data_IF_739747412567
#
_entry.id   IF_739747412567
#
_cell.length_a   1.000
_cell.length_b   1.000
_cell.length_c   1.000
_cell.angle_alpha   90.00
_cell.angle_beta   90.00
_cell.angle_gamma   90.00
#
_symmetry.space_group_name_H-M   'P 1'
#
loop_
_entity.id
_entity.type
_entity.pdbx_description
1 polymer ?
#
# COMPACT_ATOMS: atom_id res chain seq x y z
N UNK A 1 18.49 2.49 15.15
CA UNK A 1 17.78 1.58 15.18
C UNK A 1 16.34 2.04 14.10
N UNK A 2 15.60 0.94 13.08
CA UNK A 2 14.83 1.47 12.00
C UNK A 2 13.77 2.43 13.02
N UNK A 3 13.34 3.01 12.76
CA UNK A 3 12.57 4.10 13.14
C UNK A 3 10.49 3.61 12.46
N UNK A 4 9.87 3.65 12.96
CA UNK A 4 8.64 3.11 13.14
C UNK A 4 7.97 3.27 11.71
N UNK A 5 7.83 4.58 10.96
CA UNK A 5 7.86 5.05 9.35
C UNK A 5 8.38 4.25 8.64
N UNK A 6 10.03 3.80 8.74
CA UNK A 6 11.00 2.77 8.09
C UNK A 6 10.29 1.12 7.99
N UNK A 7 10.02 0.55 9.50
CA UNK A 7 9.05 -0.15 9.27
C UNK A 7 7.94 -0.90 8.35
N UNK A 8 7.02 0.06 8.86
CA UNK A 8 5.77 0.60 8.50
C UNK A 8 5.74 0.30 7.02
N UNK A 9 6.45 1.09 5.86
CA UNK A 9 6.67 1.10 5.02
C UNK A 9 7.36 0.21 4.27
N UNK A 10 8.49 -0.88 4.91
CA UNK A 10 8.85 -2.21 4.53
C UNK A 10 7.94 -3.36 4.59
N UNK A 11 6.92 -2.83 5.66
CA UNK A 11 5.79 -3.87 5.90
C UNK A 11 4.44 -3.95 4.44
N UNK A 12 4.53 -2.65 4.32
CA UNK A 12 3.41 -2.08 3.03
C UNK A 12 3.81 -2.49 1.95
N UNK A 13 5.18 -2.28 1.79
CA UNK A 13 5.96 -3.01 0.42
C UNK A 13 5.47 -4.53 0.25
N UNK A 14 5.73 -5.21 1.21
CA UNK A 14 5.48 -6.93 0.59
C UNK A 14 4.28 -7.18 0.10
N UNK A 15 3.30 -6.82 0.22
CA UNK A 15 1.90 -7.33 0.20
C UNK A 15 1.67 -6.83 -1.85
N UNK A 16 1.74 -5.31 -1.94
CA UNK A 16 1.68 -4.93 -3.10
C UNK A 16 2.65 -5.55 -3.95
N UNK A 17 4.09 -5.96 -3.89
CA UNK A 17 5.06 -6.00 -4.45
C UNK A 17 4.80 -7.59 -4.85
N UNK A 18 4.33 -8.65 -4.00
CA UNK A 18 3.55 -10.25 -3.64
C UNK A 18 2.73 -10.00 -4.80
N UNK A 19 1.76 -9.19 -4.89
CA UNK A 19 0.36 -9.06 -5.46
C UNK A 19 0.76 -8.47 -6.89
N UNK A 20 1.65 -7.67 -7.64
CA UNK A 20 2.04 -7.36 -8.60
C UNK A 20 3.14 -8.17 -9.13
N UNK A 21 3.88 -9.55 -8.70
CA UNK A 21 4.86 -10.30 -8.82
C UNK A 21 4.06 -11.73 -9.08
N UNK A 22 2.40 -11.52 -8.63
CA UNK A 22 1.90 -12.65 -8.83
C UNK A 22 1.02 -12.80 -10.43
N UNK A 23 0.34 -11.49 -10.30
CA UNK A 23 0.06 -11.42 -11.51
C UNK A 23 0.48 -11.55 -12.81
N UNK A 24 2.05 -11.08 -12.46
CA UNK A 24 2.86 -11.07 -13.94
C UNK A 24 3.73 -13.05 -14.21
N UNK A 25 3.63 -13.51 -13.31
CA UNK A 25 3.75 -14.63 -12.98
C UNK A 25 2.67 -15.91 -13.41
N UNK A 26 1.39 -16.00 -12.97
CA UNK A 26 0.13 -16.29 -12.62
C UNK A 26 -0.84 -15.34 -12.76
N UNK A 27 -1.36 -14.71 -14.08
CA UNK A 27 -2.76 -13.80 -13.48
C UNK A 27 -3.95 -14.93 -13.14
N UNK A 28 -4.15 -16.31 -13.20
CA UNK A 28 -5.18 -17.09 -13.30
C UNK A 28 -4.88 -16.91 -11.77
N UNK A 29 -4.52 -17.54 -11.45
CA UNK A 29 -3.76 -17.30 -9.83
C UNK A 29 -4.28 -15.99 -9.13
N UNK A 30 -4.05 -14.82 -9.67
CA UNK A 30 -4.11 -13.76 -9.10
C UNK A 30 -5.95 -13.16 -9.59
N UNK A 31 -6.55 -13.55 -10.11
CA UNK A 31 -7.95 -13.71 -10.07
C UNK A 31 -8.27 -12.68 -11.50
N UNK A 32 -7.23 -12.80 -12.62
CA UNK A 32 -7.29 -12.01 -13.83
C UNK A 32 -7.72 -12.96 -14.99
N UNK A 33 -8.31 -14.03 -14.85
CA UNK A 33 -8.33 -15.09 -15.99
C UNK A 33 -8.90 -14.38 -17.40
N UNK A 34 -9.66 -13.78 -16.82
CA UNK A 34 -10.87 -12.79 -18.01
C UNK A 34 -10.35 -11.51 -18.67
N UNK A 35 -9.18 -10.94 -17.67
CA UNK A 35 -8.72 -9.72 -18.54
C UNK A 35 -7.14 -9.98 -18.88
N UNK A 36 -7.49 -8.79 -20.36
CA UNK A 36 -6.52 -8.68 -21.45
C UNK A 36 -5.26 -8.58 -20.76
N UNK A 37 -4.36 -9.45 -21.51
CA UNK A 37 -2.90 -9.48 -20.66
C UNK A 37 -2.09 -7.95 -20.88
N UNK A 38 -2.29 -7.29 -21.57
CA UNK A 38 -1.98 -6.07 -22.31
C UNK A 38 -2.27 -5.20 -20.40
N UNK A 39 -3.23 -5.46 -19.71
CA UNK A 39 -4.11 -5.14 -18.53
C UNK A 39 -3.53 -5.63 -17.03
N UNK A 40 -3.34 -7.03 -17.74
CA UNK A 40 -2.85 -7.33 -16.18
C UNK A 40 -1.40 -7.16 -16.31
N UNK A 41 -0.59 -7.00 -17.55
CA UNK A 41 0.79 -6.63 -17.36
C UNK A 41 0.99 -5.14 -16.85
N UNK A 42 0.53 -4.26 -17.01
CA UNK A 42 0.16 -2.72 -16.38
C UNK A 42 0.13 -2.91 -15.22
N UNK A 43 -1.01 -3.64 -14.66
CA UNK A 43 -1.24 -3.31 -13.17
C UNK A 43 -0.37 -4.44 -12.44
N UNK A 44 0.10 -5.07 -13.25
CA UNK A 44 1.40 -5.71 -12.17
C UNK A 44 2.40 -5.21 -12.07
N UNK A 45 3.30 -4.55 -13.17
CA UNK A 45 4.42 -3.28 -13.71
C UNK A 45 3.87 -2.45 -12.73
N UNK A 46 2.90 -1.64 -12.41
CA UNK A 46 2.09 -0.95 -11.92
C UNK A 46 2.09 -0.68 -10.03
N UNK A 47 1.97 -2.28 -9.46
CA UNK A 47 2.19 -2.76 -8.25
C UNK A 47 3.50 -2.92 -7.98
N UNK A 48 4.54 -3.55 -9.02
CA UNK A 48 5.66 -3.59 -8.27
C UNK A 48 6.02 -2.70 -8.11
N UNK A 49 6.30 -1.52 -8.95
CA UNK A 49 7.09 0.15 -9.57
C UNK A 49 6.22 1.00 -7.80
N UNK A 50 4.86 0.62 -7.28
CA UNK A 50 4.17 1.00 -6.51
C UNK A 50 5.25 0.23 -5.12
N UNK A 51 5.43 -0.85 -5.12
CA UNK A 51 6.34 -1.66 -3.98
C UNK A 51 7.50 -1.05 -4.15
N UNK A 52 7.89 -1.36 -4.90
CA UNK A 52 10.13 -0.42 -4.59
C UNK A 52 9.19 1.09 -4.08
N UNK A 53 8.45 1.75 -4.99
CA UNK A 53 8.39 3.28 -4.24
C UNK A 53 8.46 3.37 -2.72
N UNK A 54 7.75 2.08 -2.24
CA UNK A 54 7.67 2.37 -0.61
C UNK A 54 8.95 1.85 -0.14
N UNK A 55 9.43 1.09 -0.99
CA UNK A 55 10.73 0.41 -0.39
C UNK A 55 11.63 1.62 -0.23
N UNK A 56 11.91 1.93 -1.17
CA UNK A 56 12.73 3.48 -1.48
C UNK A 56 12.43 4.78 -0.78
N UNK A 57 11.11 4.72 -0.59
CA UNK A 57 10.49 5.98 0.73
C UNK A 57 10.74 5.46 2.18
N UNK A 58 11.12 4.12 2.37
CA UNK A 58 11.13 3.47 3.88
C UNK A 58 12.79 3.97 3.91
N UNK A 59 13.85 4.14 2.75
CA UNK A 59 15.33 4.76 3.29
C UNK A 59 15.79 6.05 2.93
N UNK A 60 14.25 7.26 2.71
CA UNK A 60 14.47 8.43 2.55
C UNK A 60 14.64 8.63 4.54
N UNK A 61 14.76 10.32 3.97
CA UNK A 61 15.11 11.27 5.26
C UNK A 61 13.54 11.30 5.68
N UNK A 62 13.63 11.46 7.51
CA UNK A 62 12.40 10.99 8.21
C UNK A 62 11.52 11.62 7.73
N UNK A 63 11.45 13.46 7.44
CA UNK A 63 10.84 14.48 7.08
C UNK A 63 9.81 13.69 5.31
N UNK A 64 10.80 13.38 4.30
CA UNK A 64 10.29 12.49 3.03
C UNK A 64 9.76 11.30 3.46
N UNK A 65 9.59 10.49 4.43
CA UNK A 65 9.22 9.30 4.99
C UNK A 65 7.88 9.65 5.21
N UNK A 66 7.20 10.46 6.06
CA UNK A 66 6.39 11.00 6.69
C UNK A 66 5.41 11.83 5.66
N UNK A 67 5.90 12.45 4.45
CA UNK A 67 5.29 12.94 3.61
C UNK A 67 4.83 11.67 2.80
N UNK A 68 5.65 11.04 2.25
CA UNK A 68 4.65 9.88 1.26
C UNK A 68 4.01 9.47 2.18
N UNK A 69 3.93 8.65 3.62
CA UNK A 69 2.79 8.32 4.52
C UNK A 69 1.64 8.98 4.71
N UNK A 70 1.83 10.80 4.55
CA UNK A 70 0.15 11.56 4.66
C UNK A 70 0.25 11.60 3.12
N UNK A 71 0.74 11.52 2.50
CA UNK A 71 0.26 11.73 1.30
C UNK A 71 -0.49 10.15 0.36
N UNK A 72 -0.16 8.84 1.03
CA UNK A 72 -0.61 7.65 0.75
C UNK A 72 -2.46 7.68 1.38
N UNK A 73 -2.43 8.48 2.04
CA UNK A 73 -3.87 8.55 3.16
C UNK A 73 -5.15 9.11 2.34
N UNK A 74 -5.08 9.65 2.02
CA UNK A 74 -6.55 10.06 1.11
C UNK A 74 -6.37 8.78 -0.18
N UNK A 75 -5.86 8.88 -0.83
CA UNK A 75 -5.79 7.47 -1.83
C UNK A 75 -5.96 6.09 -1.35
N UNK A 76 -5.89 5.91 0.21
CA UNK A 76 -6.01 4.72 0.78
C UNK A 76 -7.21 4.56 0.96
N UNK A 77 -7.81 5.67 1.80
CA UNK A 77 -9.21 6.13 2.37
C UNK A 77 -9.98 6.08 0.63
N UNK A 78 -9.63 6.72 -0.22
CA UNK A 78 -10.70 6.67 -1.18
C UNK A 78 -10.13 5.03 -1.93
N UNK A 79 -9.56 4.46 -1.55
CA UNK A 79 -9.77 2.47 -2.24
C UNK A 79 -10.57 2.02 -1.35
N UNK A 80 -10.80 2.00 0.33
CA UNK A 80 -11.21 1.55 0.79
C UNK A 80 -12.53 1.58 0.50
N UNK A 81 -13.11 2.69 0.40
CA UNK A 81 -14.59 3.19 -0.38
C UNK A 81 -15.05 2.52 -0.94
N UNK A 82 -13.74 2.85 -2.22
CA UNK A 82 -14.21 2.00 -3.67
C UNK A 82 -14.55 0.31 -3.44
N UNK A 83 -13.57 -0.38 -2.53
CA UNK A 83 -13.84 -1.62 -2.52
C UNK A 83 -14.62 -2.16 -1.32
N UNK A 84 -15.46 -0.93 -0.13
CA UNK A 84 -16.31 -1.71 0.21
C UNK A 84 -17.63 -1.76 -1.02
N UNK A 85 -17.90 -1.22 -2.00
CA UNK A 85 -19.26 -0.95 -2.71
C UNK A 85 -18.79 -2.02 -4.01
N UNK A 86 -17.90 -2.84 -3.63
CA UNK A 86 -17.43 -3.91 -4.34
C UNK A 86 -17.81 -5.49 -4.12
N UNK A 87 -18.62 -4.90 -3.43
CA UNK A 87 -19.31 -6.70 -2.70
C UNK A 87 -18.51 -7.30 -1.82
N UNK A 88 -18.90 -8.55 -1.74
CA UNK A 88 -18.17 -9.82 -0.94
C UNK A 88 -16.92 -10.26 -1.36
N UNK A 89 -16.39 -10.03 -2.48
CA UNK A 89 -15.10 -10.56 -2.86
C UNK A 89 -14.03 -9.32 -2.29
N UNK A 90 -14.17 -8.56 -2.33
CA UNK A 90 -13.62 -7.46 -1.98
C UNK A 90 -13.37 -7.39 -0.79
N UNK A 91 -13.97 -7.86 0.51
CA UNK A 91 -13.87 -8.19 2.20
C UNK A 91 -13.18 -7.27 2.34
N UNK A 92 -11.60 -7.62 2.29
CA UNK A 92 -10.40 -7.58 3.24
C UNK A 92 -9.91 -6.81 2.50
N UNK A 93 -10.06 -5.85 1.22
CA UNK A 93 -9.52 -4.78 1.15
C UNK A 93 -9.53 -3.14 1.70
N UNK A 94 -10.98 -3.47 1.87
CA UNK A 94 -11.81 -2.00 2.57
C UNK A 94 -10.69 -1.93 3.69
N UNK A 95 -10.57 -2.91 4.49
CA UNK A 95 -10.17 -3.54 6.24
C UNK A 95 -8.92 -2.68 6.13
N UNK A 96 -7.77 -3.04 4.79
CA UNK A 96 -6.53 -3.17 4.52
C UNK A 96 -6.77 -1.78 4.62
N UNK A 97 -7.06 -1.14 3.80
CA UNK A 97 -6.26 0.50 3.25
C UNK A 97 -7.19 1.31 4.36
N UNK A 98 -8.17 1.14 5.02
CA UNK A 98 -8.77 1.55 6.35
C UNK A 98 -7.64 1.76 6.98
N UNK A 99 -7.39 0.66 8.04
CA UNK A 99 -6.72 0.25 8.69
C UNK A 99 -4.94 1.45 8.40
N UNK A 100 -4.70 0.73 6.99
CA UNK A 100 -3.18 0.95 7.04
C UNK A 100 -2.98 2.64 6.77
N UNK A 101 -4.57 3.36 6.69
CA UNK A 101 -4.58 4.96 6.63
C UNK A 101 -4.33 5.19 7.68
N UNK A 102 -5.26 4.88 8.72
CA UNK A 102 -4.96 5.35 10.36
C UNK A 102 -3.70 4.91 11.20
N UNK A 103 -3.07 3.88 10.40
CA UNK A 103 -1.62 3.37 10.96
C UNK A 103 -0.90 4.50 10.49
N UNK A 104 -0.68 4.80 9.61
CA UNK A 104 0.12 5.50 8.33
C UNK A 104 0.19 7.21 9.83
N UNK A 105 -1.34 7.64 10.06
CA UNK A 105 -1.24 8.78 10.57
C UNK A 105 -1.13 8.58 12.17
N UNK A 106 -1.35 7.65 12.81
CA UNK A 106 -1.05 7.27 14.04
C UNK A 106 0.82 7.11 14.28
N UNK A 107 1.56 6.35 13.50
CA UNK A 107 3.18 6.56 12.93
C UNK A 107 3.38 7.55 13.01
N UNK A 108 3.09 8.44 12.05
CA UNK A 108 3.50 9.97 11.64
C UNK A 108 3.54 10.96 13.05
N UNK A 109 2.10 10.90 13.83
CA UNK A 109 1.82 11.42 14.94
C UNK A 109 2.84 11.38 16.02
N UNK A 110 3.13 9.98 16.15
CA UNK A 110 4.08 9.23 17.40
C UNK A 110 5.25 9.89 16.76
N UNK A 111 5.91 10.04 15.70
CA UNK A 111 7.27 10.73 15.74
C UNK A 111 7.27 11.95 15.60
N UNK A 112 6.31 12.68 15.53
CA UNK A 112 6.15 13.99 15.65
C UNK A 112 6.10 14.76 16.74
N UNK A 113 5.71 13.76 17.80
CA UNK A 113 5.34 14.13 18.75
C UNK A 113 4.10 14.96 19.02
N UNK A 114 3.08 14.75 18.02
CA UNK A 114 1.77 15.36 18.17
C UNK A 114 0.84 14.22 19.40
N UNK A 115 1.09 12.99 19.20
CA UNK A 115 0.66 12.39 20.28
C UNK A 115 1.47 11.87 21.20
N UNK A 116 2.37 12.80 21.67
CA UNK A 116 3.45 12.82 23.03
C UNK A 116 2.49 13.29 24.52
N UNK A 117 2.63 12.12 25.57
CA UNK A 117 2.55 12.62 26.65
C UNK A 117 4.05 12.96 26.87
#
# INVERSE_FOLDING_TARGET
MPSLSTILLGIQALPITIFGALILYNPVKAGFHDVPASVSHIIGFSSLSLGTAYIVAAFQPRRARHQFLLTTVPLRLAAAWVFRNDGNEARGAPMWDFVNSFVALGVVGFERGVFGF
#
